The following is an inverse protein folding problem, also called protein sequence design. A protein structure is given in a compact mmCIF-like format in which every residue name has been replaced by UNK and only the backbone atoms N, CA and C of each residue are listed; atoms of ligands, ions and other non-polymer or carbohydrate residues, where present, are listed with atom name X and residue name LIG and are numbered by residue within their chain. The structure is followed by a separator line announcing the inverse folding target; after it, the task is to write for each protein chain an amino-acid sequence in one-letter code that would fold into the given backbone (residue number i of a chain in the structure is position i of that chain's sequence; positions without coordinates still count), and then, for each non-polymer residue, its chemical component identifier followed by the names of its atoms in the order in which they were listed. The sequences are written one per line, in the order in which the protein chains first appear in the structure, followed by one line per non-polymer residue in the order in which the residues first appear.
data_IF_737979787383
#
_entry.id   IF_737979787383
#
_cell.length_a   1.000
_cell.length_b   1.000
_cell.length_c   1.000
_cell.angle_alpha   90.00
_cell.angle_beta   90.00
_cell.angle_gamma   90.00
#
_symmetry.space_group_name_H-M   'P 1'
#
loop_
_entity.id
_entity.type
_entity.pdbx_description
1 polymer ?
#
# COMPACT_ATOMS: atom_id res chain seq x y z
N UNK A 1 -60.45 -64.61 2.65
CA UNK A 1 -58.38 -64.38 3.53
C UNK A 1 -57.35 -64.21 2.22
N UNK A 2 -57.82 -63.31 1.31
CA UNK A 2 -56.30 -62.88 0.37
C UNK A 2 -56.57 -60.92 -0.31
N UNK A 3 -57.49 -60.65 0.61
CA UNK A 3 -57.04 -58.74 0.27
C UNK A 3 -57.14 -57.58 1.06
N UNK A 4 -56.02 -58.18 1.97
CA UNK A 4 -55.18 -57.13 2.88
C UNK A 4 -53.18 -57.69 2.95
N UNK A 5 -52.99 -57.90 1.77
CA UNK A 5 -51.19 -57.79 1.87
C UNK A 5 -50.67 -56.82 0.86
N UNK A 6 -51.66 -55.71 0.12
CA UNK A 6 -51.55 -55.21 -1.34
C UNK A 6 -51.20 -53.34 -0.60
N UNK A 7 -51.46 -53.17 0.71
CA UNK A 7 -51.19 -51.98 1.05
C UNK A 7 -50.21 -51.54 1.57
N UNK A 8 -48.83 -52.03 2.05
CA UNK A 8 -47.99 -51.63 2.73
C UNK A 8 -46.70 -51.67 2.26
N UNK A 9 -47.14 -51.69 0.53
CA UNK A 9 -45.25 -51.66 0.09
C UNK A 9 -45.09 -49.98 -0.65
N UNK A 10 -46.31 -48.86 -0.40
CA UNK A 10 -46.19 -47.47 -1.42
C UNK A 10 -45.81 -46.54 -0.23
N UNK A 11 -45.63 -46.93 0.92
CA UNK A 11 -45.13 -45.59 1.89
C UNK A 11 -43.56 -45.66 2.18
N UNK A 12 -42.80 -45.95 1.83
CA UNK A 12 -41.29 -46.36 1.37
C UNK A 12 -40.46 -45.49 0.56
N UNK A 13 -40.87 -45.27 -0.02
CA UNK A 13 -40.06 -43.92 -0.96
C UNK A 13 -40.22 -42.81 -1.31
N UNK A 14 -40.40 -41.80 0.04
CA UNK A 14 -40.61 -40.05 0.19
C UNK A 14 -39.56 -39.86 1.29
N UNK A 15 -38.33 -40.39 1.25
CA UNK A 15 -37.42 -39.56 2.25
C UNK A 15 -36.38 -39.93 1.71
N UNK A 16 -35.54 -39.97 0.58
CA UNK A 16 -34.36 -39.70 0.07
C UNK A 16 -34.37 -38.14 -0.86
N UNK A 17 -34.30 -37.36 0.04
CA UNK A 17 -33.99 -35.72 -0.88
C UNK A 17 -34.04 -34.41 -0.36
N UNK A 18 -32.54 -34.37 0.63
CA UNK A 18 -31.72 -33.46 1.34
C UNK A 18 -30.81 -33.60 1.71
N UNK A 19 -30.28 -34.17 1.38
CA UNK A 19 -28.76 -34.39 1.75
C UNK A 19 -27.87 -32.79 0.85
N UNK A 20 -28.18 -32.11 1.49
CA UNK A 20 -27.36 -30.71 1.51
C UNK A 20 -26.13 -31.25 1.14
N UNK A 21 -25.08 -31.52 0.06
CA UNK A 21 -23.77 -31.44 0.03
C UNK A 21 -23.04 -30.36 1.10
N UNK A 22 -23.46 -30.38 2.10
CA UNK A 22 -22.04 -30.07 3.14
C UNK A 22 -21.00 -30.02 2.89
N UNK A 23 -20.42 -29.96 1.92
CA UNK A 23 -18.90 -30.13 1.13
C UNK A 23 -17.95 -29.35 2.49
N UNK A 24 -17.47 -29.80 3.29
CA UNK A 24 -16.41 -29.11 4.21
C UNK A 24 -15.53 -27.74 3.43
N UNK A 25 -16.28 -26.27 4.21
CA UNK A 25 -15.49 -25.37 3.39
C UNK A 25 -13.62 -25.83 3.42
N UNK A 26 -13.68 -25.32 2.21
CA UNK A 26 -12.20 -25.50 1.68
C UNK A 26 -11.32 -24.14 2.99
N UNK A 27 -10.11 -25.21 3.48
CA UNK A 27 -9.34 -24.70 4.57
C UNK A 27 -8.59 -23.54 3.69
N UNK A 28 -9.05 -22.15 4.38
CA UNK A 28 -7.74 -20.81 4.25
C UNK A 28 -6.72 -21.36 3.57
N UNK A 29 -6.14 -20.92 2.20
CA UNK A 29 -4.61 -21.03 2.26
C UNK A 29 -3.69 -19.80 2.62
N UNK A 30 -2.65 -20.20 3.02
CA UNK A 30 -1.74 -19.53 3.36
C UNK A 30 -0.87 -18.68 2.64
N UNK A 31 -0.89 -17.08 3.26
CA UNK A 31 -0.35 -16.12 2.40
C UNK A 31 0.33 -14.67 3.05
N UNK A 32 1.60 -14.86 2.88
CA UNK A 32 2.27 -13.71 3.50
C UNK A 32 2.19 -12.56 2.94
N UNK A 33 1.85 -11.71 3.61
CA UNK A 33 2.14 -10.21 2.71
C UNK A 33 2.99 -9.27 3.68
N UNK A 34 4.00 -8.70 2.92
CA UNK A 34 5.04 -7.96 3.52
C UNK A 34 4.97 -6.72 3.49
N UNK A 35 4.92 -5.32 4.43
CA UNK A 35 4.47 -4.06 4.22
C UNK A 35 5.94 -3.44 3.81
N UNK A 36 5.71 -2.41 3.26
CA UNK A 36 6.64 -1.06 2.27
C UNK A 36 7.39 -0.73 3.81
N UNK A 37 6.49 -0.11 4.74
CA UNK A 37 7.21 0.86 5.60
C UNK A 37 6.80 -0.01 7.40
N UNK A 38 6.79 0.60 8.18
CA UNK A 38 6.41 0.71 9.52
C UNK A 38 4.74 1.01 9.45
N UNK A 39 4.09 -0.19 10.08
CA UNK A 39 2.52 -0.01 10.36
C UNK A 39 2.18 1.39 10.73
N UNK A 40 1.44 1.75 10.08
CA UNK A 40 0.45 3.21 9.49
C UNK A 40 -0.51 3.15 9.39
N UNK A 41 -1.56 4.48 9.17
CA UNK A 41 -2.88 4.74 8.93
C UNK A 41 -2.87 4.07 7.42
N UNK A 42 -1.99 3.96 6.45
CA UNK A 42 -2.28 3.51 5.23
C UNK A 42 -2.45 1.77 5.12
N UNK A 43 -1.86 1.12 6.07
CA UNK A 43 -2.10 -0.24 5.98
C UNK A 43 -3.37 -0.56 7.17
N UNK A 44 -4.55 0.54 7.37
CA UNK A 44 -5.44 -0.50 8.45
C UNK A 44 -6.37 -0.89 7.13
N UNK A 45 -6.20 -0.69 5.62
CA UNK A 45 -7.05 -1.66 5.67
C UNK A 45 -6.99 -2.88 5.65
N UNK A 46 -5.72 -3.55 5.37
CA UNK A 46 -5.16 -4.83 5.34
C UNK A 46 -5.06 -4.95 6.60
N UNK A 47 -5.12 -4.06 7.77
CA UNK A 47 -5.07 -5.00 9.32
C UNK A 47 -6.58 -5.14 9.18
N UNK A 48 -7.56 -4.67 9.18
CA UNK A 48 -9.30 -4.52 9.40
C UNK A 48 -9.29 -5.92 8.76
N UNK A 49 -8.97 -5.89 7.43
CA UNK A 49 -8.89 -7.67 6.78
C UNK A 49 -9.26 -8.53 7.79
N UNK A 50 -7.61 -8.56 8.36
CA UNK A 50 -7.37 -9.89 9.09
C UNK A 50 -8.48 -10.14 10.62
N UNK A 51 -8.45 -8.61 11.09
CA UNK A 51 -8.80 -8.50 12.18
C UNK A 51 -10.87 -9.41 12.23
N UNK A 52 -11.32 -8.83 11.10
CA UNK A 52 -12.61 -9.17 10.85
C UNK A 52 -12.72 -10.26 10.44
N UNK A 53 -11.67 -10.91 9.95
CA UNK A 53 -12.03 -12.55 9.32
C UNK A 53 -12.38 -12.46 7.73
N UNK A 54 -12.00 -11.28 7.10
CA UNK A 54 -12.17 -11.16 5.48
C UNK A 54 -11.39 -12.00 4.81
N UNK A 55 -10.06 -12.28 5.39
CA UNK A 55 -9.38 -12.69 4.46
C UNK A 55 -9.70 -14.33 4.38
N UNK A 56 -10.34 -15.12 5.41
CA UNK A 56 -10.64 -16.44 5.74
C UNK A 56 -11.91 -16.61 4.64
N UNK A 57 -12.83 -15.42 5.00
CA UNK A 57 -13.90 -15.38 4.03
C UNK A 57 -13.88 -15.31 2.57
N UNK A 58 -12.30 -14.80 2.16
CA UNK A 58 -11.90 -15.03 0.61
C UNK A 58 -10.95 -15.99 0.81
N UNK A 59 -10.74 -17.33 1.31
CA UNK A 59 -10.53 -18.22 0.95
C UNK A 59 -8.88 -18.23 1.39
N UNK A 60 -8.19 -17.14 2.08
CA UNK A 60 -6.61 -16.81 2.63
C UNK A 60 -6.85 -16.73 4.00
N UNK A 61 -5.17 -17.05 4.36
CA UNK A 61 -5.14 -16.44 5.85
C UNK A 61 -3.74 -15.96 5.69
N UNK A 62 -4.32 -14.41 5.79
CA UNK A 62 -3.06 -13.44 5.99
C UNK A 62 -1.81 -13.82 6.94
N UNK A 63 -0.85 -13.49 7.15
CA UNK A 63 0.38 -13.25 7.58
C UNK A 63 0.86 -11.86 7.08
N UNK A 64 0.78 -11.05 8.28
CA UNK A 64 1.83 -9.20 7.99
C UNK A 64 2.83 -9.88 8.49
N UNK A 65 3.67 -9.45 7.32
CA UNK A 65 5.07 -9.08 7.72
C UNK A 65 5.72 -7.45 7.89
N UNK A 66 5.94 -7.23 8.88
CA UNK A 66 6.11 -6.02 8.80
C UNK A 66 8.05 -6.05 8.55
N UNK A 67 8.28 -4.51 7.85
CA UNK A 67 9.69 -4.66 7.43
C UNK A 67 10.71 -4.53 8.49
N UNK A 68 11.96 -4.65 8.25
CA UNK A 68 13.31 -4.48 9.10
C UNK A 68 12.99 -2.72 9.06
N UNK A 69 14.46 -2.37 9.44
CA UNK A 69 14.76 -1.13 9.38
C UNK A 69 14.92 -0.16 8.21
N UNK A 70 14.71 -1.02 7.20
CA UNK A 70 14.88 -0.79 5.83
C UNK A 70 13.44 -1.21 5.17
N UNK A 71 14.06 -0.69 3.54
CA UNK A 71 12.87 -1.00 2.58
C UNK A 71 13.34 -2.75 1.75
N UNK A 72 12.60 -3.75 2.38
CA UNK A 72 12.68 -5.37 2.28
C UNK A 72 12.09 -5.98 1.39
N UNK A 73 10.73 -5.34 1.62
CA UNK A 73 9.31 -5.74 0.79
C UNK A 73 9.45 -6.21 -0.80
N UNK A 74 10.17 -5.64 -1.52
CA UNK A 74 10.44 -5.59 -2.87
C UNK A 74 11.04 -7.01 -2.83
N UNK A 75 12.38 -7.30 -2.36
CA UNK A 75 13.20 -8.38 -2.14
C UNK A 75 12.66 -9.55 -2.10
N UNK A 76 11.67 -9.38 -1.06
CA UNK A 76 10.96 -10.58 -0.19
C UNK A 76 10.01 -10.86 -1.76
N UNK A 77 9.45 -10.06 -2.25
CA UNK A 77 8.44 -10.23 -3.27
C UNK A 77 8.70 -11.14 -4.07
N UNK A 78 9.87 -10.03 -4.60
CA UNK A 78 10.67 -11.02 -6.19
C UNK A 78 11.43 -12.23 -5.91
N UNK A 79 12.09 -12.63 -4.42
CA UNK A 79 12.39 -13.80 -4.34
C UNK A 79 11.01 -15.04 -4.46
N UNK A 80 9.97 -14.70 -3.89
CA UNK A 80 9.12 -15.40 -3.83
C UNK A 80 9.01 -15.84 -2.24
N UNK A 81 9.65 -15.20 -1.62
CA UNK A 81 9.33 -15.36 -0.01
C UNK A 81 8.75 -14.90 0.68
N UNK A 82 8.29 -13.78 -0.05
CA UNK A 82 6.15 -13.22 0.35
C UNK A 82 5.70 -13.05 -0.88
N UNK A 83 4.50 -13.52 -0.50
CA UNK A 83 3.56 -13.84 -1.84
C UNK A 83 2.88 -12.45 -2.27
N UNK A 84 2.75 -11.54 -1.42
CA UNK A 84 1.70 -10.23 -2.00
C UNK A 84 3.31 -9.41 -1.05
N UNK A 85 3.15 -7.95 -1.72
CA UNK A 85 3.99 -7.03 -1.21
C UNK A 85 3.01 -5.58 -0.77
N UNK A 86 3.77 -4.40 -0.05
CA UNK A 86 3.12 -2.81 -0.32
C UNK A 86 4.15 -2.63 -1.11
N UNK A 87 4.15 -1.47 -1.79
CA UNK A 87 5.05 -0.76 -2.50
C UNK A 87 4.53 0.47 -3.31
N UNK A 88 5.40 1.89 -3.23
CA UNK A 88 5.21 3.07 -4.15
C UNK A 88 5.79 2.55 -5.08
N UNK A 89 4.59 3.21 -5.83
CA UNK A 89 4.68 2.78 -7.54
C UNK A 89 5.52 3.27 -8.12
N UNK A 90 6.81 4.39 -8.03
CA UNK A 90 7.56 4.62 -8.80
C UNK A 90 9.37 3.40 -8.37
N UNK A 91 9.05 2.50 -7.11
CA UNK A 91 9.48 1.74 -6.91
C UNK A 91 9.49 1.08 -7.81
N UNK A 92 7.84 0.27 -7.79
CA UNK A 92 7.43 -0.51 -9.03
C UNK A 92 8.47 -0.47 -10.59
N UNK A 93 8.22 0.72 -11.09
CA UNK A 93 8.90 1.05 -12.26
C UNK A 93 10.34 0.88 -11.99
N UNK A 94 10.91 1.55 -11.20
CA UNK A 94 12.57 0.99 -10.88
C UNK A 94 12.88 -0.37 -11.02
N UNK A 95 12.26 -0.98 -10.55
CA UNK A 95 12.27 -2.93 -9.90
C UNK A 95 12.21 -3.30 -11.55
N UNK A 96 10.97 -2.88 -12.29
CA UNK A 96 10.72 -3.56 -13.26
C UNK A 96 11.70 -3.12 -14.48
N UNK A 97 12.53 -2.15 -14.63
CA UNK A 97 13.49 -1.41 -15.57
C UNK A 97 14.80 -1.95 -15.24
N UNK A 98 15.18 -2.95 -13.93
CA UNK A 98 15.99 -3.42 -13.67
C UNK A 98 15.79 -5.01 -13.66
N UNK A 99 14.78 -5.27 -14.44
CA UNK A 99 13.97 -6.43 -15.14
C UNK A 99 13.92 -7.61 -13.85
N UNK A 100 13.17 -6.95 -12.50
CA UNK A 100 12.35 -7.65 -11.84
C UNK A 100 11.20 -7.81 -12.08
N UNK A 101 11.07 -9.09 -12.23
CA UNK A 101 9.63 -9.53 -12.79
C UNK A 101 8.33 -10.00 -11.90
N UNK A 102 7.88 -8.38 -11.44
CA UNK A 102 7.17 -8.19 -10.59
C UNK A 102 5.50 -6.95 -11.20
N UNK A 103 4.42 -7.20 -10.20
CA UNK A 103 3.46 -6.88 -11.15
C UNK A 103 2.44 -6.22 -10.17
N UNK A 104 1.50 -5.02 -9.99
CA UNK A 104 0.89 -4.33 -9.38
C UNK A 104 -0.38 -5.11 -9.90
N UNK A 105 -1.07 -5.16 -8.61
CA UNK A 105 -2.24 -6.21 -8.94
C UNK A 105 -3.72 -5.68 -8.22
N UNK A 106 -3.76 -4.33 -7.36
CA UNK A 106 -4.29 -3.18 -7.21
C UNK A 106 -3.67 -2.19 -6.51
N UNK A 107 -4.70 -1.06 -6.71
CA UNK A 107 -4.33 0.46 -5.74
C UNK A 107 -4.59 0.44 -4.38
N UNK A 108 -3.63 0.87 -2.96
CA UNK A 108 -4.08 0.72 -1.90
C UNK A 108 -4.60 1.95 -1.50
N UNK A 109 -3.58 3.09 -2.53
CA UNK A 109 -3.76 4.42 -2.49
C UNK A 109 -3.77 5.22 -3.69
N UNK A 110 -4.68 6.28 -4.05
CA UNK A 110 -5.23 6.19 -5.07
C UNK A 110 -5.03 7.66 -5.60
N UNK A 111 -3.96 8.56 -4.98
CA UNK A 111 -3.37 10.24 -4.84
C UNK A 111 -1.86 9.76 -4.13
N UNK A 112 -0.89 10.70 -4.55
CA UNK A 112 0.22 11.10 -4.14
C UNK A 112 -0.38 11.46 -2.99
N UNK A 113 1.11 10.90 -1.97
CA UNK A 113 1.11 11.16 -0.46
C UNK A 113 2.57 11.49 -0.63
N UNK A 114 2.84 11.89 -1.10
CA UNK A 114 4.80 12.05 -0.95
C UNK A 114 4.82 13.87 -1.29
N UNK A 115 5.56 14.51 -0.41
CA UNK A 115 6.08 15.26 0.02
C UNK A 115 7.33 15.32 0.65
N UNK A 116 8.12 16.78 0.41
CA UNK A 116 8.89 17.39 0.86
C UNK A 116 8.60 18.06 2.22
N UNK A 117 9.35 17.70 3.11
CA UNK A 117 8.34 17.92 4.47
C UNK A 117 9.94 18.91 5.42
N UNK A 118 10.01 20.20 5.26
CA UNK A 118 10.61 20.77 5.85
C UNK A 118 10.87 21.93 7.16
N UNK A 119 12.31 22.21 7.72
CA UNK A 119 11.78 23.12 8.72
C UNK A 119 10.91 24.74 8.17
N UNK A 120 10.68 25.18 8.98
CA UNK A 120 10.01 26.47 8.87
C UNK A 120 10.51 27.43 8.29
N UNK A 121 11.89 27.47 7.96
CA UNK A 121 12.66 28.60 7.31
C UNK A 121 13.14 28.19 6.15
N UNK A 122 12.80 26.87 5.71
CA UNK A 122 12.48 26.71 4.23
C UNK A 122 10.70 27.50 3.57
N UNK A 123 11.10 27.95 2.85
CA UNK A 123 9.91 29.26 2.42
C UNK A 123 9.18 27.96 0.89
N UNK A 124 10.18 27.56 0.36
CA UNK A 124 10.05 26.70 -1.22
C UNK A 124 11.15 26.08 -0.92
N UNK A 125 11.19 24.86 -2.30
CA UNK A 125 12.12 24.42 -2.11
C UNK A 125 13.80 24.31 -2.60
N UNK A 126 13.31 25.80 -3.12
CA UNK A 126 15.03 26.08 -4.01
C UNK A 126 15.97 26.56 -2.77
N UNK A 127 15.06 26.91 -1.66
CA UNK A 127 15.72 27.52 -0.81
C UNK A 127 16.57 25.97 0.32
N UNK A 128 16.81 24.83 -0.02
CA UNK A 128 17.58 23.85 0.08
C UNK A 128 18.75 23.65 -0.30
N UNK A 129 19.41 25.04 -1.58
CA UNK A 129 20.24 24.77 -1.68
C UNK A 129 21.67 25.00 -0.79
N UNK A 130 22.66 24.24 -0.45
CA UNK A 130 23.75 24.15 0.77
C UNK A 130 22.73 24.17 2.26
N UNK A 131 21.57 23.17 2.14
CA UNK A 131 20.97 22.54 2.66
C UNK A 131 20.87 21.04 2.70
N UNK A 132 20.86 20.26 3.76
CA UNK A 132 20.47 18.91 4.09
C UNK A 132 19.51 18.25 4.27
N UNK A 133 19.18 17.03 2.87
CA UNK A 133 17.93 16.62 2.98
C UNK A 133 18.60 15.09 3.48
N UNK A 134 17.64 14.34 4.26
CA UNK A 134 17.56 13.05 4.75
C UNK A 134 16.13 12.23 4.15
N UNK A 135 17.55 10.96 3.65
CA UNK A 135 16.26 10.34 2.37
C UNK A 135 16.50 8.96 3.36
N UNK A 136 14.82 8.56 3.00
CA UNK A 136 15.50 7.42 3.63
C UNK A 136 15.60 5.60 2.79
N UNK A 137 16.23 6.11 2.01
CA UNK A 137 16.90 4.91 0.91
C UNK A 137 16.22 4.31 -0.39
N UNK A 138 15.06 4.83 -0.10
CA UNK A 138 14.13 4.19 -1.09
C UNK A 138 14.43 4.14 -2.73
N UNK A 139 14.76 3.38 -3.60
CA UNK A 139 15.19 3.82 -5.19
C UNK A 139 14.62 4.81 -5.64
N UNK A 140 13.77 5.30 -5.22
CA UNK A 140 12.90 6.50 -5.81
C UNK A 140 13.23 8.31 -5.32
N UNK A 141 13.80 8.17 -4.10
CA UNK A 141 14.13 9.04 -3.40
C UNK A 141 15.00 10.44 -4.02
N UNK A 142 15.98 9.73 -4.81
CA UNK A 142 16.47 10.86 -5.54
C UNK A 142 16.20 11.18 -6.41
N UNK A 143 14.91 10.26 -7.19
CA UNK A 143 14.34 11.19 -8.42
C UNK A 143 13.19 12.54 -7.87
N UNK A 144 12.23 11.83 -7.06
CA UNK A 144 11.51 12.95 -6.50
C UNK A 144 12.36 13.93 -6.11
N UNK A 145 13.11 13.86 -5.27
CA UNK A 145 13.99 15.28 -4.33
C UNK A 145 14.05 16.16 -5.54
N UNK A 146 14.92 15.27 -6.73
CA UNK A 146 15.26 16.09 -7.64
C UNK A 146 14.57 16.95 -8.46
N UNK A 147 13.01 16.31 -8.61
CA UNK A 147 11.64 16.61 -9.23
C UNK A 147 11.34 17.88 -9.23
N UNK A 148 11.03 17.97 -7.91
CA UNK A 148 10.82 18.92 -7.00
C UNK A 148 11.77 20.05 -6.65
N UNK A 149 12.72 19.98 -6.31
CA UNK A 149 13.98 21.31 -6.47
C UNK A 149 14.03 21.71 -8.03
N UNK A 150 13.81 20.94 -9.04
CA UNK A 150 14.16 21.30 -10.24
C UNK A 150 13.19 22.14 -11.18
N UNK A 151 11.74 21.36 -10.49
CA UNK A 151 10.50 22.20 -10.47
C UNK A 151 10.31 23.54 -10.17
N UNK A 152 10.89 23.83 -8.88
CA UNK A 152 11.45 25.29 -8.24
C UNK A 152 12.51 26.10 -8.55
N UNK A 153 13.25 25.57 -9.53
CA UNK A 153 14.21 26.12 -10.41
C UNK A 153 15.47 26.34 -9.24
N UNK A 154 15.58 25.35 -8.42
CA UNK A 154 17.20 24.93 -7.77
C UNK A 154 17.95 23.58 -8.41
N UNK A 155 19.03 24.12 -8.13
CA UNK A 155 20.36 23.09 -8.43
C UNK A 155 20.13 21.66 -6.95
N UNK A 156 19.87 20.73 -7.77
CA UNK A 156 20.15 19.54 -7.00
C UNK A 156 21.20 19.20 -6.25
N UNK A 157 22.23 19.07 -7.25
CA UNK A 157 23.68 19.28 -6.65
C UNK A 157 24.40 20.10 -5.73
N UNK A 158 23.74 20.88 -5.68
CA UNK A 158 23.76 22.00 -3.96
C UNK A 158 23.05 21.12 -2.82
N UNK A 159 22.06 20.19 -2.84
CA UNK A 159 21.67 19.98 -2.01
C UNK A 159 21.96 18.64 -1.56
N UNK A 160 23.00 18.59 -0.34
CA UNK A 160 23.62 17.54 0.53
C UNK A 160 22.17 16.44 0.94
N UNK A 161 22.63 15.04 0.47
CA UNK A 161 21.90 14.08 1.02
C UNK A 161 22.43 13.56 2.02
N UNK A 162 21.34 12.17 2.84
CA UNK A 162 22.04 11.71 4.10
C UNK A 162 21.22 10.85 4.15
N UNK A 163 21.70 9.15 3.88
CA UNK A 163 20.48 8.42 4.12
C UNK A 163 20.12 8.40 5.46
N UNK A 164 18.78 8.14 6.02
CA UNK A 164 18.11 8.33 7.74
C UNK A 164 17.47 7.05 7.86
N UNK A 165 17.07 6.11 7.08
CA UNK A 165 16.23 5.11 6.90
C UNK A 165 14.62 5.73 7.26
N UNK A 166 14.22 4.87 8.15
CA UNK A 166 12.44 4.90 8.24
C UNK A 166 12.43 6.62 9.97
N UNK A 167 13.74 7.50 9.65
CA UNK A 167 13.40 8.05 10.57
C UNK A 167 13.29 9.57 10.92
N UNK A 168 12.55 9.98 10.09
CA UNK A 168 12.10 11.30 9.14
C UNK A 168 11.67 12.45 10.47
N UNK A 169 10.72 11.50 11.11
CA UNK A 169 9.95 12.76 12.33
C UNK A 169 11.38 12.69 13.32
N UNK A 170 12.55 11.94 13.67
CA UNK A 170 12.63 11.87 14.58
C UNK A 170 14.35 12.62 13.95
N UNK A 171 14.74 12.85 12.77
CA UNK A 171 15.49 13.92 12.24
C UNK A 171 15.46 15.45 11.87
N UNK A 172 13.72 15.29 11.83
CA UNK A 172 13.62 17.08 11.98
C UNK A 172 13.38 17.58 13.30
N UNK A 173 12.92 16.65 14.24
CA UNK A 173 12.49 16.88 15.56
C UNK A 173 13.79 17.42 16.00
N UNK A 174 15.05 17.19 15.77
CA UNK A 174 16.29 17.09 16.47
C UNK A 174 17.19 17.94 15.72
N UNK A 175 16.88 18.63 14.44
CA UNK A 175 17.12 19.56 13.29
C UNK A 175 18.47 18.77 12.96
N UNK A 176 18.85 17.60 12.67
CA UNK A 176 19.65 17.18 11.89
C UNK A 176 19.66 16.98 10.59
N UNK A 177 18.37 17.04 10.19
CA UNK A 177 18.16 17.63 8.34
C UNK A 177 16.99 18.80 8.29
N UNK A 178 17.22 19.16 7.20
CA UNK A 178 16.30 20.60 6.93
C UNK A 178 15.35 20.07 6.22
N UNK A 179 15.49 18.76 5.48
CA UNK A 179 13.80 18.32 4.71
C UNK A 179 13.83 17.12 4.66
N UNK A 180 12.40 16.01 4.41
CA UNK A 180 12.55 14.70 4.18
C UNK A 180 11.82 14.41 2.93
N UNK A 181 11.84 13.94 1.79
CA UNK A 181 10.79 12.86 1.36
C UNK A 181 10.31 12.22 1.95
N UNK A 182 8.75 12.33 2.46
CA UNK A 182 8.22 11.75 2.83
C UNK A 182 6.64 11.73 3.15
N UNK A 183 5.39 10.91 3.49
CA UNK A 183 4.02 11.34 3.63
C UNK A 183 3.68 12.10 3.95
N UNK A 184 2.76 13.16 3.65
CA UNK A 184 2.17 14.24 4.00
C UNK A 184 0.89 13.89 5.85
N UNK A 185 0.43 12.46 4.80
CA UNK A 185 -0.40 12.17 5.87
C UNK A 185 -0.10 11.41 6.97
N UNK A 186 1.28 10.92 6.96
CA UNK A 186 2.25 10.28 8.19
C UNK A 186 2.95 10.85 8.78
N UNK A 187 3.72 11.36 8.13
CA UNK A 187 5.03 11.97 8.90
C UNK A 187 4.53 13.47 9.25
N UNK A 188 3.95 14.22 8.16
CA UNK A 188 2.96 15.29 8.18
C UNK A 188 2.70 15.45 9.25
N UNK A 189 1.30 14.98 9.10
CA UNK A 189 0.37 14.39 10.58
C UNK A 189 1.23 14.58 11.48
N UNK A 190 2.08 13.60 11.52
CA UNK A 190 2.76 13.23 13.57
C UNK A 190 3.46 14.58 13.13
N UNK A 191 3.87 15.43 12.58
CA UNK A 191 4.77 16.51 13.01
C UNK A 191 3.81 17.84 13.90
N UNK A 192 3.03 17.79 12.81
CA UNK A 192 1.84 18.74 13.33
C UNK A 192 1.17 18.54 14.63
N UNK A 193 0.75 17.86 15.10
CA UNK A 193 0.60 16.81 16.14
C UNK A 193 1.18 17.07 17.53
N UNK A 194 2.83 17.53 17.03
CA UNK A 194 4.03 17.73 17.89
C UNK A 194 4.09 19.29 18.29
N UNK A 195 3.01 20.06 17.76
CA UNK A 195 3.06 21.77 17.52
C UNK A 195 4.16 21.87 16.23
N UNK A 196 5.17 21.25 15.97
CA UNK A 196 6.21 21.76 14.77
C UNK A 196 5.21 22.19 13.45
N UNK A 197 5.61 23.64 13.41
CA UNK A 197 5.28 24.29 12.46
C UNK A 197 6.67 23.68 11.77
N UNK A 198 5.99 23.06 9.68
CA UNK A 198 6.64 22.61 8.96
C UNK A 198 6.28 22.88 7.71
N UNK A 199 6.40 22.77 6.80
CA UNK A 199 6.44 23.53 5.69
C UNK A 199 6.49 21.78 4.73
N UNK A 200 5.55 21.72 3.95
CA UNK A 200 4.85 20.66 3.07
C UNK A 200 4.78 21.38 1.84
N UNK A 201 5.82 20.53 0.89
CA UNK A 201 5.73 20.51 -0.32
C UNK A 201 5.14 19.52 -1.45
N UNK A 202 3.82 19.27 -1.35
CA UNK A 202 3.44 18.38 -2.04
C UNK A 202 3.55 17.77 -3.39
N UNK A 203 4.24 16.97 -3.81
CA UNK A 203 4.35 16.49 -4.97
C UNK A 203 2.98 16.89 -5.90
N UNK A 204 2.14 17.02 -5.70
CA UNK A 204 1.08 17.24 -6.92
C UNK A 204 1.01 18.97 -7.11
N UNK A 205 1.40 19.57 -6.13
CA UNK A 205 1.41 21.23 -6.40
C UNK A 205 3.11 21.12 -7.11
N UNK A 206 3.89 20.37 -7.49
CA UNK A 206 4.85 20.79 -8.36
C UNK A 206 5.04 19.68 -9.25
N UNK A 207 3.82 19.71 -9.98
CA UNK A 207 3.60 18.79 -11.41
C UNK A 207 3.18 17.61 -11.85
N UNK A 208 3.50 16.77 -10.44
CA UNK A 208 2.72 15.05 -10.55
C UNK A 208 1.23 15.51 -11.17
N UNK A 209 1.00 14.48 -11.83
CA UNK A 209 -0.32 14.32 -12.32
C UNK A 209 -0.71 13.21 -10.73
N UNK A 210 -2.32 13.11 -10.72
CA UNK A 210 -2.91 11.81 -10.10
C UNK A 210 -2.09 11.03 -10.20
N UNK A 211 -1.86 9.89 -9.50
CA UNK A 211 -1.07 8.64 -9.63
C UNK A 211 -1.53 7.83 -8.26
N UNK A 212 -1.88 6.25 -8.04
CA UNK A 212 -1.70 5.72 -7.33
C UNK A 212 -0.26 5.70 -6.31
N UNK A 213 -0.19 6.88 -5.53
CA UNK A 213 0.73 6.30 -4.63
C UNK A 213 1.42 4.99 -3.93
N UNK A 214 0.51 4.31 -3.16
CA UNK A 214 0.73 2.60 -2.83
C UNK A 214 -0.01 1.96 -3.73
N UNK A 215 0.93 0.78 -4.31
CA UNK A 215 -0.07 -0.79 -4.48
C UNK A 215 0.66 -1.95 -3.43
N UNK A 216 -0.57 -2.81 -4.22
CA UNK A 216 -0.06 -4.15 -3.66
C UNK A 216 0.61 -4.72 -5.15
N UNK A 217 1.71 -5.38 -4.69
CA UNK A 217 2.15 -6.34 -5.50
C UNK A 217 2.67 -7.24 -5.22
N UNK A 218 2.75 -8.28 -6.76
CA UNK A 218 3.13 -9.97 -6.37
C UNK A 218 4.75 -10.40 -7.44
N UNK A 219 5.40 -11.26 -7.53
CA UNK A 219 5.82 -11.35 -8.75
C UNK A 219 4.79 -12.19 -9.53
N UNK A 220 5.25 -12.30 -10.78
CA UNK A 220 4.33 -12.76 -12.16
C UNK A 220 4.35 -14.38 -11.58
N UNK A 221 5.47 -14.83 -11.35
CA UNK A 221 5.35 -16.04 -10.64
C UNK A 221 4.57 -16.21 -9.70
N UNK A 222 4.48 -16.06 -9.00
CA UNK A 222 3.49 -15.96 -7.70
C UNK A 222 2.02 -15.94 -8.41
N UNK A 223 2.05 -14.74 -9.06
CA UNK A 223 0.81 -14.48 -9.59
C UNK A 223 -0.08 -15.68 -10.63
N UNK A 224 1.26 -16.31 -11.64
CA UNK A 224 0.60 -17.61 -12.37
C UNK A 224 0.14 -18.84 -11.58
N UNK A 225 1.04 -19.26 -10.19
CA UNK A 225 0.67 -20.32 -9.46
C UNK A 225 -0.29 -20.10 -8.14
N UNK A 226 -0.24 -18.83 -7.76
CA UNK A 226 -1.53 -18.39 -6.63
C UNK A 226 -2.10 -17.48 -6.99
N UNK A 227 -2.65 -17.42 -8.29
CA UNK A 227 -3.47 -16.50 -8.64
C UNK A 227 -5.02 -16.31 -7.30
N UNK A 228 -5.66 -17.74 -7.27
CA UNK A 228 -6.61 -17.47 -6.57
C UNK A 228 -6.70 -17.06 -5.21
N UNK A 229 -5.10 -17.18 -4.41
CA UNK A 229 -4.59 -16.96 -3.09
C UNK A 229 -4.65 -15.13 -3.01
N UNK A 230 -4.24 -14.54 -4.53
CA UNK A 230 -3.77 -13.20 -4.85
C UNK A 230 -4.86 -12.32 -4.79
N UNK A 231 -5.89 -12.99 -5.59
CA UNK A 231 -7.42 -12.27 -6.15
C UNK A 231 -8.01 -12.23 -4.50
N UNK A 232 -7.77 -13.55 -3.83
CA UNK A 232 -8.58 -13.59 -2.27
C UNK A 232 -7.81 -12.48 -1.54
N UNK A 233 -6.34 -12.25 -1.75
CA UNK A 233 -5.95 -11.65 -0.87
C UNK A 233 -6.47 -10.14 -0.50
N UNK A 234 -6.64 -9.59 -2.45
CA UNK A 234 -6.98 -7.96 -2.89
C UNK A 234 -8.65 -8.02 -2.63
N UNK A 235 -9.29 -8.90 -2.44
CA UNK A 235 -10.84 -8.73 -1.97
C UNK A 235 -10.50 -8.68 -0.93
N UNK A 236 -10.20 -9.52 0.37
CA UNK A 236 -9.91 -9.28 1.63
C UNK A 236 -9.35 -7.53 2.39
N UNK A 237 -8.78 -7.39 1.29
CA UNK A 237 -8.28 -5.58 1.90
C UNK A 237 -9.12 -5.15 1.32
N UNK A 238 -9.96 -5.33 -0.03
CA UNK A 238 -11.15 -4.11 -0.63
C UNK A 238 -12.27 -4.26 0.65
N UNK A 239 -12.73 -5.26 1.44
CA UNK A 239 -13.62 -5.53 2.24
C UNK A 239 -12.91 -4.75 3.96
N UNK A 240 -11.63 -5.41 4.09
CA UNK A 240 -11.59 -4.17 5.09
C UNK A 240 -11.35 -2.83 4.51
N UNK A 241 -11.35 -1.91 3.46
CA UNK A 241 -11.40 -1.02 3.83
C UNK A 241 -12.67 -0.35 3.64
N UNK A 242 -13.85 -0.78 3.40
CA UNK A 242 -14.90 -0.76 3.40
C UNK A 242 -15.26 -1.32 5.47
N UNK A 243 -14.52 -1.80 6.16
CA UNK A 243 -14.53 -2.12 7.34
C UNK A 243 -13.82 -0.81 8.23
N UNK A 244 -12.42 -0.26 7.34
CA UNK A 244 -12.36 1.21 8.00
C UNK A 244 -13.04 2.09 7.93
N UNK A 245 -14.25 2.23 6.86
CA UNK A 245 -14.78 3.24 6.85
C UNK A 245 -16.05 3.19 8.00
N UNK A 246 -16.44 2.23 8.16
CA UNK A 246 -17.55 1.53 9.13
C UNK A 246 -17.17 1.77 10.76
N UNK A 247 -15.53 1.14 11.07
CA UNK A 247 -14.90 1.78 12.67
C UNK A 247 -13.72 2.40 12.26
N UNK A 248 -13.48 3.65 11.77
CA UNK A 248 -12.04 4.02 12.08
C UNK A 248 -11.37 4.02 13.00
N UNK A 249 -12.19 4.26 14.37
CA UNK A 249 -11.43 4.28 15.47
C UNK A 249 -10.97 2.55 15.92
N UNK A 250 -11.68 2.04 15.65
CA UNK A 250 -11.06 0.06 15.69
C UNK A 250 -10.32 0.33 14.50
N UNK A 251 -10.00 0.54 13.83
CA UNK A 251 -8.62 0.43 12.72
C UNK A 251 -7.81 1.17 13.46
N UNK A 252 -7.70 3.03 13.93
CA UNK A 252 -6.82 3.29 14.34
C UNK A 252 -6.09 2.30 15.48
N UNK A 253 -6.94 2.11 16.26
CA UNK A 253 -6.61 1.51 17.97
C UNK A 253 -5.88 0.14 17.22
N UNK A 254 -5.93 -0.35 15.83
CA UNK A 254 -5.24 -1.72 15.99
C UNK A 254 -4.11 -1.20 15.07
N UNK A 255 -3.89 -0.08 14.20
CA UNK A 255 -2.80 0.08 13.66
C UNK A 255 -1.81 0.71 14.86
N UNK A 256 -2.16 1.61 15.78
CA UNK A 256 -1.47 1.72 16.81
C UNK A 256 -1.11 0.84 17.47
N UNK A 257 -1.28 -0.28 17.85
CA UNK A 257 -0.97 -1.48 18.11
C UNK A 257 -0.32 -1.92 17.47
N UNK A 258 -0.64 -2.18 16.40
CA UNK A 258 0.49 -2.94 15.07
C UNK A 258 1.73 -2.28 15.14
N UNK A 259 2.04 -0.80 15.41
CA UNK A 259 2.97 0.08 14.90
C UNK A 259 3.79 0.45 16.46
N UNK A 260 3.01 -0.42 17.83
CA UNK A 260 3.69 -0.20 18.96
C UNK A 260 3.51 0.76 19.40
N UNK A 261 3.17 1.78 19.51
CA UNK A 261 2.63 3.06 20.17
C UNK A 261 1.14 2.59 20.76
N UNK A 262 1.47 4.20 21.87
CA UNK A 262 -0.03 4.05 22.69
C UNK A 262 -0.47 5.93 22.28
N UNK A 263 0.09 6.30 21.08
CA UNK A 263 -0.82 7.75 20.92
C UNK A 263 -1.81 7.21 19.83
N UNK A 264 -2.98 6.39 19.78
CA UNK A 264 -4.00 6.25 18.85
C UNK A 264 -4.61 7.60 18.14
N UNK A 265 -4.30 8.37 18.96
CA UNK A 265 -5.06 9.88 18.56
C UNK A 265 -3.97 10.54 17.46
N UNK A 266 -3.13 10.20 17.75
CA UNK A 266 -2.27 10.39 16.30
C UNK A 266 -2.34 9.39 14.60
N UNK A 267 -2.35 8.10 15.27
CA UNK A 267 -2.72 7.35 14.28
C UNK A 267 -4.45 7.49 13.44
N UNK A 268 -5.23 7.62 14.17
CA UNK A 268 -6.33 8.10 14.21
C UNK A 268 -6.54 9.45 13.35
N UNK A 269 -5.66 10.51 13.84
CA UNK A 269 -5.33 11.71 12.59
C UNK A 269 -4.33 11.26 11.30
N UNK A 270 -3.96 10.19 11.28
CA UNK A 270 -3.10 10.02 9.96
C UNK A 270 -4.04 8.78 9.10
N UNK A 271 -5.37 8.41 9.59
CA UNK A 271 -6.55 7.70 9.25
C UNK A 271 -7.31 8.58 8.52
N UNK A 272 -7.65 9.82 9.02
CA UNK A 272 -8.21 10.81 8.90
C UNK A 272 -7.67 11.86 7.60
N UNK A 273 -6.16 11.44 7.22
CA UNK A 273 -5.96 12.13 6.99
C UNK A 273 -5.61 11.98 5.33
N UNK A 274 -5.33 10.09 5.66
CA UNK A 274 -5.32 9.06 4.03
C UNK A 274 -6.94 9.04 3.84
N UNK A 275 -8.00 8.33 4.32
CA UNK A 275 -9.22 7.88 4.29
C UNK A 275 -9.87 8.52 2.30
N UNK A 276 -9.92 9.72 3.02
CA UNK A 276 -10.62 10.14 1.11
C UNK A 276 -9.79 10.31 0.12
N UNK A 277 -8.51 9.51 0.21
CA UNK A 277 -7.40 8.99 -0.90
C UNK A 277 -7.21 7.65 -0.77
N UNK A 278 -7.92 6.97 -0.16
CA UNK A 278 -7.45 5.08 -0.58
C UNK A 278 -8.55 4.57 -1.92
N UNK A 279 -7.75 4.52 -2.76
CA UNK A 279 -8.44 3.45 -3.98
C UNK A 279 -9.82 3.11 -3.88
N UNK A 280 -10.56 3.32 -4.63
CA UNK A 280 -12.08 3.12 -4.72
C UNK A 280 -12.33 1.29 -4.81
N UNK A 281 -12.48 0.57 -4.28
CA UNK A 281 -12.56 -0.99 -4.96
C UNK A 281 -11.19 -1.91 -4.84
N UNK A 282 -9.74 -0.60 -4.58
CA UNK A 282 -8.42 -0.87 -5.14
C UNK A 282 -8.25 -1.21 -6.72
N UNK A 283 -9.30 -0.37 -7.42
CA UNK A 283 -9.06 -0.55 -8.64
C UNK A 283 -7.47 0.28 -9.34
N UNK A 284 -7.44 0.02 -10.29
CA UNK A 284 -6.65 0.29 -11.12
C UNK A 284 -7.01 1.29 -12.45
N UNK A 285 -6.72 2.40 -12.33
CA UNK A 285 -7.03 2.73 -13.86
C UNK A 285 -6.44 3.49 -14.75
N UNK A 286 -6.17 2.70 -15.95
CA UNK A 286 -5.07 2.30 -16.81
C UNK A 286 -5.05 3.92 -17.56
N UNK A 287 -6.10 5.20 -17.57
CA UNK A 287 -5.75 6.18 -18.10
C UNK A 287 -4.63 7.10 -17.00
N UNK A 288 -4.90 7.01 -15.69
CA UNK A 288 -4.26 7.46 -14.67
C UNK A 288 -2.93 6.81 -14.93
N UNK A 289 -2.84 5.95 -15.02
CA UNK A 289 -1.29 4.44 -15.21
C UNK A 289 -0.98 5.20 -16.43
N UNK A 290 -1.12 5.93 -17.41
CA UNK A 290 -0.47 5.73 -18.49
C UNK A 290 0.09 7.34 -18.39
N UNK A 291 -0.68 8.04 -17.56
CA UNK A 291 -0.05 9.87 -16.92
C UNK A 291 1.02 10.16 -16.18
N UNK A 292 0.83 8.70 -15.28
CA UNK A 292 2.22 8.14 -14.03
C UNK A 292 3.15 7.53 -15.24
N UNK A 293 3.04 7.01 -15.69
CA UNK A 293 4.12 6.33 -17.05
C UNK A 293 4.81 7.68 -17.28
N UNK A 294 4.38 8.50 -18.25
CA UNK A 294 4.47 9.68 -18.78
C UNK A 294 5.31 10.35 -17.86
N UNK A 295 4.87 10.70 -16.60
CA UNK A 295 5.66 11.54 -15.52
C UNK A 295 6.83 11.10 -14.78
N UNK A 296 6.45 9.82 -14.40
CA UNK A 296 8.11 9.02 -14.52
C UNK A 296 9.28 8.80 -15.35
N UNK A 297 8.65 8.85 -16.86
CA UNK A 297 9.77 9.32 -17.86
C UNK A 297 10.32 10.79 -17.70
N UNK A 298 9.22 11.60 -17.52
CA UNK A 298 9.77 13.24 -17.77
C UNK A 298 10.62 13.38 -17.02
N UNK A 299 10.52 13.33 -15.27
CA UNK A 299 11.33 13.37 -14.19
C UNK A 299 12.44 12.42 -13.67
N UNK A 300 12.60 11.67 -15.31
CA UNK A 300 14.12 10.97 -14.95
C UNK A 300 14.15 9.93 -13.98
N UNK A 301 12.98 9.43 -13.68
CA UNK A 301 12.70 8.39 -12.26
C UNK A 301 13.41 6.70 -12.78
N UNK A 302 13.01 6.57 -14.18
CA UNK A 302 13.25 5.26 -15.13
C UNK A 302 13.67 6.09 -16.37
N UNK A 303 14.80 5.77 -17.28
CA UNK A 303 14.96 5.81 -18.31
C UNK A 303 14.56 5.49 -19.47
N UNK A 304 13.37 4.29 -19.29
CA UNK A 304 12.67 4.07 -20.29
C UNK A 304 10.84 4.58 -19.87
N UNK A 305 10.27 4.41 -20.58
CA UNK A 305 8.56 5.19 -19.77
C UNK A 305 7.98 3.79 -19.24
N UNK A 306 7.90 3.70 -18.69
CA UNK A 306 7.30 2.01 -17.80
C UNK A 306 6.14 1.45 -19.63
N UNK A 307 5.90 -0.09 -19.18
CA UNK A 307 5.15 -0.06 -19.71
C UNK A 307 3.88 -0.53 -18.60
N UNK A 308 3.12 -0.09 -18.96
CA UNK A 308 1.18 -0.17 -18.00
C UNK A 308 0.93 -1.73 -18.12
N UNK A 309 1.30 -1.86 -19.43
CA UNK A 309 0.41 -3.33 -19.70
C UNK A 309 1.77 -4.76 -18.88
N UNK A 310 2.56 -4.20 -19.31
CA UNK A 310 3.24 -5.24 -18.44
C UNK A 310 3.65 -5.09 -16.45
N UNK A 311 3.47 -3.89 -16.25
CA UNK A 311 3.86 -3.84 -14.87
C UNK A 311 2.32 -3.85 -13.99
N UNK A 312 1.23 -4.10 -14.94
CA UNK A 312 -0.51 -4.03 -13.63
C UNK A 312 -1.17 -5.16 -14.79
N UNK A 313 -2.09 -5.67 -13.39
CA UNK A 313 -2.50 -7.01 -13.93
C UNK A 313 -3.95 -5.65 -13.38
N UNK A 314 -4.64 -5.85 -14.60
CA UNK A 314 -6.26 -5.10 -13.82
C UNK A 314 -7.35 -5.91 -13.63
N UNK A 315 -7.24 -7.37 -13.88
CA UNK A 315 -8.11 -8.41 -14.05
C UNK A 315 -8.27 -8.56 -12.49
N UNK A 316 -7.48 -9.07 -11.33
CA UNK A 316 -7.43 -9.09 -9.94
C UNK A 316 -8.18 -8.33 -9.21
N UNK A 317 -8.09 -6.90 -9.39
CA UNK A 317 -8.75 -5.84 -8.40
C UNK A 317 -10.45 -5.52 -8.93
N UNK A 318 -10.76 -6.30 -10.14
CA UNK A 318 -11.85 -6.15 -10.60
C UNK A 318 -12.00 -4.63 -11.44
#
# INVERSE_FOLDING_TARGET
MRLLLALALVLALAVAGCGGDDQPAAKPRDVTLSLDFTPNAVHAPIYAAVRNGRDAQHGVKLTIRKPGSGPDALKLVASGKVDVGILDIHDLAIARQQGTDIVAVGALVGKPLAALIAQPQISRPKDLEGHTVGVSGLPSDPAFLRAILEHDGADPSRVKQVTIGFAAVGQLLSRRVDAVPAFWNAEGVALKRRGRDVKEFRVDDYGAPPYPEVVLITSRRTLERKRAEVEGTVAAIRDGLADVKADPDAAAREIAAAAETKDVGLTRAQLDAVEPVFAPGLKLDRAVLERWADFDAEIRIVKQRPDVNAAFDFHVAG
#
